data_IF_258917319766
#
_entry.id   IF_258917319766
#
_cell.length_a   1.000
_cell.length_b   1.000
_cell.length_c   1.000
_cell.angle_alpha   90.00
_cell.angle_beta   90.00
_cell.angle_gamma   90.00
#
_symmetry.space_group_name_H-M   'P 1'
#
loop_
_entity.id
_entity.type
_entity.pdbx_description
1 polymer ?
#
# COMPACT_ATOMS: atom_id res chain seq x y z
N UNK A 1 -23.07 9.00 3.05
CA UNK A 1 -22.52 8.99 2.27
C UNK A 1 -21.30 9.48 2.02
N UNK A 2 -19.93 9.54 2.26
CA UNK A 2 -19.05 10.63 2.84
C UNK A 2 -18.45 11.48 1.27
N UNK A 3 -18.75 12.38 1.13
CA UNK A 3 -18.06 12.68 -0.25
C UNK A 3 -16.27 12.88 0.27
N UNK A 4 -15.75 12.55 -0.95
CA UNK A 4 -14.21 11.85 -1.30
C UNK A 4 -14.03 13.51 -1.50
N UNK A 5 -13.36 14.53 -0.73
CA UNK A 5 -12.75 15.75 -1.46
C UNK A 5 -11.22 15.03 -2.27
N UNK A 6 -11.63 14.76 -3.64
CA UNK A 6 -10.60 14.39 -4.16
C UNK A 6 -9.70 15.25 -5.36
N UNK A 7 -10.45 16.60 -4.80
CA UNK A 7 -9.67 18.00 -5.31
C UNK A 7 -9.46 19.19 -4.68
N UNK A 8 -8.73 19.69 -4.52
CA UNK A 8 -8.47 21.44 -4.00
C UNK A 8 -9.63 22.20 -3.82
N UNK A 9 -10.37 21.88 -5.15
CA UNK A 9 -11.62 22.76 -5.19
C UNK A 9 -12.66 22.68 -4.20
N UNK A 10 -12.40 20.75 -4.26
CA UNK A 10 -13.95 20.42 -2.98
C UNK A 10 -13.49 20.44 -1.69
N UNK A 11 -12.23 20.76 -1.49
CA UNK A 11 -11.40 20.83 0.25
C UNK A 11 -11.82 22.65 0.33
N UNK A 12 -11.80 23.42 -0.65
CA UNK A 12 -12.18 24.76 -0.44
C UNK A 12 -13.60 25.25 -0.34
N UNK A 13 -14.44 24.00 -1.03
CA UNK A 13 -15.87 23.90 -0.82
C UNK A 13 -16.32 23.68 0.62
N UNK A 14 -15.41 22.63 1.05
CA UNK A 14 -15.22 22.33 2.61
C UNK A 14 -15.31 22.77 3.33
N UNK A 15 -13.73 23.52 3.23
CA UNK A 15 -13.71 24.54 4.12
C UNK A 15 -14.61 26.01 4.34
N UNK A 16 -15.16 26.11 3.09
CA UNK A 16 -16.26 26.97 3.17
C UNK A 16 -17.48 26.88 3.87
N UNK A 17 -17.61 25.26 3.74
CA UNK A 17 -19.22 24.91 3.97
C UNK A 17 -19.37 24.55 5.18
N UNK A 18 -18.05 24.64 6.48
CA UNK A 18 -17.55 23.25 7.55
C UNK A 18 -17.33 24.59 8.38
N UNK A 19 -18.40 25.41 9.25
CA UNK A 19 -17.37 26.05 10.48
C UNK A 19 -16.01 25.66 10.86
N UNK A 20 -16.57 24.07 11.90
CA UNK A 20 -15.33 23.61 12.50
C UNK A 20 -13.59 22.86 11.40
N UNK A 21 -14.37 22.56 10.28
CA UNK A 21 -13.31 22.41 9.38
C UNK A 21 -12.49 23.53 9.25
N UNK A 22 -13.04 24.66 8.69
CA UNK A 22 -12.64 25.93 8.79
C UNK A 22 -11.18 26.42 9.82
N UNK A 23 -11.54 26.05 11.28
CA UNK A 23 -10.66 26.39 12.39
C UNK A 23 -10.06 25.32 12.45
N UNK A 24 -9.83 24.29 12.06
CA UNK A 24 -8.78 22.95 12.61
C UNK A 24 -7.96 23.13 11.05
N UNK A 25 -8.69 23.81 9.99
CA UNK A 25 -7.12 24.48 8.85
C UNK A 25 -6.44 25.87 9.10
N UNK A 26 -6.99 26.33 9.83
CA UNK A 26 -6.40 27.71 10.37
C UNK A 26 -5.65 27.21 11.83
N UNK A 27 -5.83 26.79 12.61
CA UNK A 27 -5.08 25.98 13.69
C UNK A 27 -3.87 25.01 13.32
N UNK A 28 -3.93 23.81 12.36
CA UNK A 28 -3.10 23.07 11.73
C UNK A 28 -3.22 22.91 10.67
N UNK A 29 -2.81 23.48 9.55
CA UNK A 29 -3.29 22.99 7.91
C UNK A 29 -2.40 21.71 7.48
N UNK A 30 -1.51 21.17 8.13
CA UNK A 30 -0.62 20.35 7.77
C UNK A 30 -1.11 19.04 8.14
N UNK A 31 -1.61 18.96 9.32
CA UNK A 31 -2.21 17.68 10.09
C UNK A 31 -3.52 17.59 9.44
N UNK A 32 -4.50 18.85 9.03
CA UNK A 32 -5.85 18.35 8.12
C UNK A 32 -5.39 17.79 6.68
N UNK A 33 -3.96 18.45 6.34
CA UNK A 33 -3.90 17.45 5.10
C UNK A 33 -3.20 16.23 4.76
N UNK A 34 -2.33 16.06 6.08
CA UNK A 34 -2.31 14.73 6.21
C UNK A 34 -2.97 13.58 6.44
N UNK A 35 -4.32 14.10 7.35
CA UNK A 35 -5.35 13.10 7.24
C UNK A 35 -6.26 12.82 6.13
N UNK A 36 -5.97 13.87 5.32
CA UNK A 36 -6.62 13.54 3.85
C UNK A 36 -5.68 12.74 2.91
N UNK A 37 -4.35 12.76 2.90
CA UNK A 37 -3.68 12.17 1.93
C UNK A 37 -3.56 10.55 2.43
N UNK A 38 -4.38 9.78 1.47
CA UNK A 38 -4.81 8.46 1.22
C UNK A 38 -5.53 7.31 2.55
N UNK A 39 -6.35 7.10 2.18
CA UNK A 39 -6.94 5.82 2.74
C UNK A 39 -6.41 4.57 2.94
N UNK A 40 -5.73 4.21 1.82
CA UNK A 40 -5.17 3.14 1.11
C UNK A 40 -4.51 2.05 2.49
N UNK A 41 -4.09 2.99 3.54
CA UNK A 41 -3.93 2.39 4.96
C UNK A 41 -4.75 1.89 5.46
N UNK A 42 -5.95 2.94 5.28
CA UNK A 42 -7.36 1.94 6.31
C UNK A 42 -7.39 0.51 5.94
N UNK A 43 -7.84 0.26 5.04
CA UNK A 43 -8.26 -1.01 4.59
C UNK A 43 -7.14 -2.17 4.75
N UNK A 44 -7.68 -2.54 6.02
CA UNK A 44 -6.74 -3.78 6.13
C UNK A 44 -6.93 -5.35 5.97
N UNK A 45 -8.33 -5.13 4.62
CA UNK A 45 -8.55 -5.93 4.52
C UNK A 45 -7.99 -6.31 2.81
N UNK A 46 -8.14 -5.14 2.09
CA UNK A 46 -7.01 -4.87 0.85
C UNK A 46 -5.51 -5.42 1.09
N UNK A 47 -5.05 -5.02 2.43
CA UNK A 47 -3.55 -5.18 2.81
C UNK A 47 -3.61 -6.90 2.84
N UNK A 48 -4.29 -7.24 3.65
CA UNK A 48 -4.10 -8.83 4.12
C UNK A 48 -4.70 -9.37 2.78
N UNK A 49 -5.21 -9.14 1.56
CA UNK A 49 -5.19 -9.83 0.33
C UNK A 49 -4.01 -9.93 -0.38
N UNK A 50 -3.44 -8.33 -0.63
CA UNK A 50 -2.51 -8.74 -1.48
C UNK A 50 -1.98 -9.46 -0.57
N UNK A 51 -0.86 -9.09 0.48
CA UNK A 51 0.04 -9.56 1.07
C UNK A 51 0.07 -11.29 1.32
N UNK A 52 -1.52 -11.65 1.36
CA UNK A 52 -1.57 -13.18 1.33
C UNK A 52 -1.38 -13.62 0.21
N UNK A 53 -2.07 -13.01 -1.15
CA UNK A 53 -1.90 -13.44 -2.31
C UNK A 53 -0.34 -13.76 -2.55
N UNK A 54 0.38 -12.48 -2.38
CA UNK A 54 2.09 -12.27 -2.73
C UNK A 54 2.89 -13.61 -2.24
N UNK A 55 2.31 -13.64 -0.45
CA UNK A 55 2.63 -14.68 0.25
C UNK A 55 2.74 -16.30 -0.27
N UNK A 56 1.54 -16.50 -0.33
CA UNK A 56 0.89 -17.39 -1.49
C UNK A 56 1.50 -18.06 -2.89
N UNK A 57 1.67 -16.58 -3.55
CA UNK A 57 2.57 -16.85 -4.51
C UNK A 57 3.68 -17.08 -4.52
N UNK A 58 4.44 -17.32 -4.20
CA UNK A 58 5.30 -17.50 -3.36
C UNK A 58 6.43 -18.76 -2.53
N UNK A 59 5.09 -18.96 -2.05
CA UNK A 59 5.31 -20.73 -1.61
C UNK A 59 4.98 -21.44 -2.75
N UNK A 60 4.05 -21.02 -3.86
CA UNK A 60 3.48 -21.75 -4.19
C UNK A 60 4.63 -21.86 -5.66
N UNK A 61 5.61 -20.82 -5.61
CA UNK A 61 6.76 -20.84 -6.92
C UNK A 61 7.43 -21.71 -5.98
N UNK A 62 7.82 -21.55 -5.09
CA UNK A 62 9.21 -22.38 -4.03
C UNK A 62 9.04 -23.49 -4.37
N UNK A 63 7.67 -23.67 -4.01
CA UNK A 63 7.83 -24.87 -3.78
C UNK A 63 7.44 -25.83 -5.06
N UNK A 64 6.81 -25.30 -6.45
CA UNK A 64 6.78 -26.09 -7.95
C UNK A 64 8.19 -26.20 -7.95
N UNK A 65 9.38 -25.36 -8.08
CA UNK A 65 10.71 -25.20 -7.96
C UNK A 65 11.40 -26.38 -7.33
N UNK A 66 10.81 -26.57 -6.16
CA UNK A 66 10.98 -27.57 -5.34
C UNK A 66 10.79 -28.53 -6.30
N UNK A 67 9.84 -29.10 -6.51
CA UNK A 67 9.11 -30.07 -6.58
C UNK A 67 9.65 -31.14 -8.47
N UNK A 68 9.89 -29.60 -8.92
CA UNK A 68 10.59 -30.04 -10.52
C UNK A 68 11.67 -30.51 -10.60
N UNK A 69 12.96 -29.78 -9.68
CA UNK A 69 14.09 -30.01 -9.04
C UNK A 69 14.36 -31.52 -8.24
N UNK A 70 13.42 -31.84 -7.70
CA UNK A 70 13.69 -33.39 -7.71
C UNK A 70 13.09 -34.09 -8.15
N UNK A 71 12.07 -34.12 -9.71
CA UNK A 71 11.82 -34.73 -10.70
C UNK A 71 13.19 -34.46 -11.64
N UNK A 72 14.26 -33.99 -11.38
CA UNK A 72 15.69 -33.70 -12.68
C UNK A 72 14.99 -32.72 -13.48
N UNK A 73 13.85 -32.26 -13.65
CA UNK A 73 13.37 -31.03 -14.61
C UNK A 73 14.02 -30.01 -14.43
N UNK A 74 14.55 -29.25 -15.52
CA UNK A 74 14.72 -27.63 -15.49
C UNK A 74 13.25 -26.63 -15.02
N UNK A 75 13.55 -25.77 -14.20
CA UNK A 75 12.54 -25.15 -13.10
C UNK A 75 12.77 -24.29 -14.37
N UNK A 76 11.47 -23.81 -14.55
CA UNK A 76 11.32 -22.81 -15.88
C UNK A 76 11.13 -21.15 -14.98
N UNK A 77 12.47 -20.05 -16.02
CA UNK A 77 12.58 -19.39 -15.67
C UNK A 77 11.31 -17.86 -15.12
N UNK A 78 10.15 -18.70 -15.85
CA UNK A 78 8.93 -17.79 -15.17
C UNK A 78 8.90 -18.21 -13.85
N UNK A 79 9.06 -19.37 -13.24
CA UNK A 79 8.92 -19.75 -11.48
C UNK A 79 9.96 -18.78 -11.11
N UNK A 80 10.27 -18.65 -11.21
CA UNK A 80 12.42 -18.16 -10.56
C UNK A 80 11.92 -16.45 -10.69
N UNK A 81 11.10 -15.62 -12.01
CA UNK A 81 11.39 -14.28 -11.96
C UNK A 81 9.13 -14.10 -11.12
N UNK A 82 8.58 -14.96 -10.86
CA UNK A 82 7.29 -14.60 -10.49
C UNK A 82 7.89 -14.77 -9.07
N UNK A 83 8.66 -15.83 -8.16
CA UNK A 83 8.98 -15.69 -7.23
C UNK A 83 10.05 -14.53 -6.82
N UNK A 84 10.68 -14.20 -7.28
CA UNK A 84 11.63 -12.83 -7.46
C UNK A 84 10.84 -11.21 -7.31
N UNK A 85 9.60 -11.23 -8.34
CA UNK A 85 8.69 -10.35 -8.19
C UNK A 85 8.20 -10.16 -7.00
N UNK A 86 7.87 -11.68 -6.33
CA UNK A 86 6.83 -11.56 -4.74
C UNK A 86 7.52 -11.09 -3.65
N UNK A 87 8.62 -11.63 -3.48
CA UNK A 87 9.73 -11.25 -2.99
C UNK A 87 10.32 -9.50 -2.69
N UNK A 88 10.18 -9.19 -3.97
CA UNK A 88 10.52 -7.72 -4.03
C UNK A 88 9.57 -6.86 -3.45
N UNK A 89 8.10 -6.74 -3.99
CA UNK A 89 6.78 -6.94 -3.75
C UNK A 89 6.57 -6.99 -2.32
N UNK A 90 7.02 -7.78 -1.54
CA UNK A 90 6.91 -7.45 0.13
C UNK A 90 7.85 -7.38 0.55
N UNK A 91 8.67 -7.16 0.25
CA UNK A 91 10.33 -6.59 0.81
C UNK A 91 10.28 -4.98 0.44
N UNK A 92 9.26 -4.29 -0.71
CA UNK A 92 8.64 -3.03 -0.42
C UNK A 92 7.48 -2.34 0.26
N UNK A 93 7.13 -3.08 0.42
CA UNK A 93 5.73 -3.47 1.38
C UNK A 93 6.00 -2.94 2.99
N UNK A 94 7.39 -3.94 3.23
CA UNK A 94 7.73 -4.07 4.84
C UNK A 94 8.60 -3.07 4.69
N UNK A 95 8.85 -2.61 3.85
CA UNK A 95 10.24 -1.31 4.06
C UNK A 95 9.83 -0.10 5.11
N UNK A 96 10.56 0.21 6.13
CA UNK A 96 10.19 1.31 6.58
C UNK A 96 10.47 2.62 5.87
N UNK A 97 8.79 3.42 6.66
CA UNK A 97 8.71 4.73 5.63
C UNK A 97 9.57 5.64 5.79
N UNK A 98 10.10 6.56 5.27
CA UNK A 98 10.81 7.83 5.18
C UNK A 98 10.98 8.38 6.93
N UNK A 99 11.68 8.59 7.21
CA UNK A 99 11.60 8.75 8.70
C UNK A 99 11.86 10.74 9.03
N UNK A 100 11.06 11.24 9.37
CA UNK A 100 10.88 12.45 9.35
C UNK A 100 12.29 13.37 9.43
N UNK A 101 13.04 13.80 8.61
CA UNK A 101 14.34 14.66 8.71
C UNK A 101 14.29 15.84 9.42
N UNK A 102 14.70 15.02 10.74
CA UNK A 102 15.23 16.55 11.62
C UNK A 102 15.83 17.69 11.03
N UNK A 103 15.55 18.69 10.36
CA UNK A 103 16.22 19.90 10.30
C UNK A 103 16.03 20.83 10.73
#
# INVERSE_FOLDING_TARGET
MGKRIATIEQLAEAVRSDPALAARVREDPAEVLAGMASPLESDVWIYRLVVGALALALLITVAGAILLAMQGRAVPDVLLAIGSGAVGALAGLLAPGPAPGRR
#
